data_IF_896589015573
#
_entry.id   IF_896589015573
#
_cell.length_a   1.000
_cell.length_b   1.000
_cell.length_c   1.000
_cell.angle_alpha   90.00
_cell.angle_beta   90.00
_cell.angle_gamma   90.00
#
_symmetry.space_group_name_H-M   'P 1'
#
loop_
_entity.id
_entity.type
_entity.pdbx_description
1 polymer ?
#
# COMPACT_ATOMS: atom_id res chain seq x y z
N UNK A 1 26.64 12.63 -26.97
CA UNK A 1 26.21 13.72 -26.06
C UNK A 1 25.02 13.33 -25.47
N UNK A 2 25.25 12.51 -24.34
CA UNK A 2 24.34 12.13 -23.45
C UNK A 2 23.27 12.84 -22.36
N UNK A 3 22.09 12.82 -23.00
CA UNK A 3 21.16 13.69 -22.27
C UNK A 3 20.76 13.42 -20.92
N UNK A 4 20.82 14.45 -20.19
CA UNK A 4 20.76 14.34 -18.86
C UNK A 4 19.79 13.37 -18.65
N UNK A 5 19.42 12.33 -17.74
CA UNK A 5 18.39 12.12 -17.12
C UNK A 5 17.39 12.85 -16.54
N UNK A 6 16.27 13.41 -16.85
CA UNK A 6 15.57 14.52 -15.96
C UNK A 6 14.63 13.40 -14.71
N UNK A 7 14.90 14.36 -13.98
CA UNK A 7 14.51 13.47 -12.36
C UNK A 7 12.78 13.87 -12.36
N UNK A 8 12.74 13.88 -13.02
CA UNK A 8 11.00 13.77 -13.10
C UNK A 8 10.69 12.42 -13.63
N UNK A 9 11.10 11.29 -13.56
CA UNK A 9 10.78 10.00 -13.86
C UNK A 9 9.00 9.93 -13.82
N UNK A 10 8.42 10.07 -14.52
CA UNK A 10 7.29 10.09 -14.83
C UNK A 10 6.67 9.03 -13.91
N UNK A 11 5.51 8.79 -13.20
CA UNK A 11 4.98 7.58 -12.70
C UNK A 11 4.13 7.95 -13.62
N UNK A 12 3.87 6.68 -14.65
CA UNK A 12 3.53 6.24 -15.93
C UNK A 12 2.10 5.90 -15.30
N UNK A 13 1.02 6.25 -15.86
CA UNK A 13 -0.20 5.64 -15.45
C UNK A 13 -0.45 4.35 -16.13
N UNK A 14 0.31 3.75 -17.13
CA UNK A 14 0.15 3.12 -18.34
C UNK A 14 0.81 1.60 -17.37
N UNK A 15 1.86 1.57 -16.49
CA UNK A 15 2.12 0.11 -15.84
C UNK A 15 1.54 0.26 -14.45
N UNK A 16 0.17 0.67 -14.61
CA UNK A 16 -0.48 0.97 -13.05
C UNK A 16 -1.17 -0.79 -12.69
N UNK A 17 -0.82 -1.76 -11.95
CA UNK A 17 -1.03 -3.00 -11.64
C UNK A 17 -2.84 -3.03 -11.92
N UNK A 18 -3.46 -3.43 -12.77
CA UNK A 18 -4.78 -3.56 -13.27
C UNK A 18 -5.51 -4.94 -12.76
N UNK A 19 -6.08 -5.14 -11.80
CA UNK A 19 -5.97 -7.08 -11.21
C UNK A 19 -7.97 -7.37 -12.03
N UNK A 20 -8.32 -6.00 -12.46
CA UNK A 20 -9.84 -6.39 -13.17
C UNK A 20 -9.81 -6.14 -14.45
N UNK A 21 -10.64 -6.71 -15.37
CA UNK A 21 -10.90 -6.35 -16.64
C UNK A 21 -11.55 -5.15 -16.89
N UNK A 22 -11.80 -4.49 -16.25
CA UNK A 22 -12.84 -2.99 -16.77
C UNK A 22 -11.58 -1.90 -16.26
N UNK A 23 -10.83 -2.49 -15.69
CA UNK A 23 -9.78 -1.43 -15.24
C UNK A 23 -8.40 -0.69 -16.59
N UNK A 24 -7.89 -1.49 -17.41
CA UNK A 24 -7.82 -1.25 -18.21
C UNK A 24 -8.62 0.22 -19.52
N UNK A 25 -9.52 0.09 -18.75
CA UNK A 25 -10.71 1.08 -19.94
C UNK A 25 -10.91 2.77 -19.44
N UNK A 26 -10.59 1.84 -17.69
CA UNK A 26 -10.83 3.20 -16.68
C UNK A 26 -9.26 4.12 -16.69
N UNK A 27 -8.08 3.26 -17.10
CA UNK A 27 -6.86 3.65 -17.25
C UNK A 27 -6.90 4.81 -18.32
N UNK A 28 -7.48 4.41 -19.41
CA UNK A 28 -7.40 5.13 -20.92
C UNK A 28 -8.46 6.16 -20.87
N UNK A 29 -9.17 6.58 -20.28
CA UNK A 29 -10.26 7.47 -19.94
C UNK A 29 -9.73 8.58 -19.06
N UNK A 30 -8.33 8.03 -18.33
CA UNK A 30 -7.45 8.70 -17.76
C UNK A 30 -6.36 9.62 -17.71
N UNK A 31 -5.89 9.07 -18.90
CA UNK A 31 -5.05 9.57 -20.01
C UNK A 31 -4.98 11.04 -20.14
N UNK A 32 -6.15 11.62 -20.57
CA UNK A 32 -5.78 13.02 -20.82
C UNK A 32 -6.33 13.83 -19.00
N UNK A 33 -6.35 13.19 -18.04
CA UNK A 33 -6.62 13.60 -16.94
C UNK A 33 -5.27 14.11 -15.95
N UNK A 34 -5.48 15.06 -14.97
CA UNK A 34 -4.27 14.98 -14.24
C UNK A 34 -3.21 14.58 -13.60
N UNK A 35 -1.79 15.15 -14.13
CA UNK A 35 -0.59 14.10 -13.59
C UNK A 35 -0.52 13.81 -12.64
N UNK A 36 0.15 12.18 -12.36
CA UNK A 36 0.52 11.54 -11.15
C UNK A 36 1.44 11.97 -10.04
N UNK A 37 0.84 12.61 -8.75
CA UNK A 37 1.82 13.05 -8.04
C UNK A 37 2.07 12.07 -7.48
N UNK A 38 3.47 11.42 -7.30
CA UNK A 38 3.68 10.57 -5.85
C UNK A 38 3.77 10.97 -4.71
N UNK A 39 3.29 10.16 -3.86
CA UNK A 39 3.20 10.61 -2.43
C UNK A 39 4.39 9.94 -1.87
N UNK A 40 4.79 10.85 -0.94
CA UNK A 40 5.91 11.15 -0.20
C UNK A 40 6.31 9.69 0.33
N UNK A 41 7.43 9.10 0.38
CA UNK A 41 8.09 7.48 0.60
C UNK A 41 9.12 7.87 1.58
N UNK A 42 9.67 6.91 2.32
CA UNK A 42 10.61 7.21 3.41
C UNK A 42 11.04 6.07 3.51
N UNK A 43 12.64 5.55 3.55
CA UNK A 43 12.97 4.46 3.74
C UNK A 43 13.22 4.40 5.42
N UNK A 44 13.76 2.66 6.11
CA UNK A 44 13.96 2.65 7.46
C UNK A 44 14.82 3.61 8.35
N UNK A 45 15.35 4.17 7.46
CA UNK A 45 16.70 5.04 7.95
C UNK A 45 15.51 6.73 7.92
N UNK A 46 14.73 7.10 7.51
CA UNK A 46 14.01 8.50 6.89
C UNK A 46 14.87 8.99 6.04
N UNK A 47 15.34 8.40 4.58
CA UNK A 47 15.35 9.07 3.60
C UNK A 47 14.37 9.05 2.32
N UNK A 48 13.90 9.89 1.40
CA UNK A 48 13.48 9.84 0.55
C UNK A 48 13.61 8.62 -0.33
N UNK A 49 12.59 7.77 -0.73
CA UNK A 49 12.49 6.74 -1.68
C UNK A 49 12.00 7.94 -3.02
N UNK A 50 12.84 7.55 -4.24
CA UNK A 50 12.67 7.92 -5.51
C UNK A 50 11.80 6.87 -5.76
N UNK A 51 10.29 7.50 -6.64
CA UNK A 51 9.21 6.92 -7.17
C UNK A 51 9.64 5.91 -7.96
N UNK A 52 10.57 5.80 -8.95
CA UNK A 52 11.14 4.76 -9.70
C UNK A 52 11.36 3.32 -8.59
N UNK A 53 11.25 3.46 -7.73
CA UNK A 53 11.76 2.84 -6.36
C UNK A 53 11.04 2.00 -5.49
N UNK A 54 9.69 2.40 -5.84
CA UNK A 54 8.57 2.14 -4.70
C UNK A 54 8.06 1.16 -4.80
N UNK A 55 8.35 -0.02 -6.09
CA UNK A 55 7.77 -1.36 -6.38
C UNK A 55 8.64 -2.06 -5.51
N UNK A 56 9.90 -1.62 -5.46
CA UNK A 56 10.76 -2.29 -4.93
C UNK A 56 10.83 -2.29 -3.52
N UNK A 57 10.53 -0.87 -3.17
CA UNK A 57 10.95 -0.72 -1.67
C UNK A 57 9.59 -1.08 -0.71
N UNK A 58 8.17 -0.56 -1.34
CA UNK A 58 7.28 -0.47 -0.57
C UNK A 58 6.43 -1.91 -0.65
N UNK A 59 6.64 -3.10 -1.62
CA UNK A 59 6.11 -4.20 -1.89
C UNK A 59 6.20 -5.17 -1.24
N UNK A 60 5.07 -5.21 0.24
CA UNK A 60 5.55 -6.33 0.70
C UNK A 60 6.15 -5.82 1.75
N UNK A 61 6.83 -4.55 2.25
CA UNK A 61 7.15 -3.50 3.73
C UNK A 61 5.78 -3.57 4.44
N UNK A 62 6.19 -3.65 5.70
CA UNK A 62 5.56 -3.30 7.09
C UNK A 62 5.54 -1.25 6.89
N UNK A 63 5.10 -0.79 6.17
CA UNK A 63 4.86 0.68 6.54
C UNK A 63 4.00 1.58 7.22
N UNK A 64 5.06 2.42 7.82
CA UNK A 64 3.59 3.71 8.98
C UNK A 64 3.01 4.43 7.72
N UNK A 65 1.60 4.43 7.97
CA UNK A 65 1.00 5.24 7.19
C UNK A 65 0.59 6.69 7.87
N UNK A 66 1.18 8.45 7.34
CA UNK A 66 0.37 9.16 8.46
C UNK A 66 -1.27 9.98 7.24
N UNK A 67 -2.05 10.36 7.75
CA UNK A 67 -3.14 10.41 7.10
C UNK A 67 -3.88 11.89 8.15
N UNK A 68 -3.55 12.47 7.09
CA UNK A 68 -4.80 13.81 7.41
C UNK A 68 -6.43 13.16 7.63
N UNK A 69 -7.11 13.59 8.68
CA UNK A 69 -8.40 13.12 8.31
C UNK A 69 -9.55 14.82 8.07
N UNK A 70 -10.06 14.92 7.41
CA UNK A 70 -10.76 15.74 7.34
C UNK A 70 -12.21 15.34 7.77
N UNK A 71 -13.11 16.18 8.66
CA UNK A 71 -14.38 15.81 8.66
C UNK A 71 -14.99 17.28 8.50
N UNK A 72 -16.15 16.80 7.76
CA UNK A 72 -17.19 17.84 7.29
C UNK A 72 -18.52 17.67 8.11
N UNK A 73 -19.36 18.33 8.56
CA UNK A 73 -20.91 17.91 8.99
C UNK A 73 -21.51 19.05 7.67
N UNK A 74 -21.93 18.05 7.17
CA UNK A 74 -22.89 19.08 5.81
C UNK A 74 -24.54 18.96 6.48
N UNK A 75 -24.70 20.28 6.45
CA UNK A 75 -26.29 20.49 7.20
C UNK A 75 -26.95 20.08 5.93
N UNK A 76 -28.58 19.82 6.85
CA UNK A 76 -29.44 19.81 5.65
C UNK A 76 -29.84 21.33 4.73
N UNK A 77 -30.12 20.97 4.47
CA UNK A 77 -30.80 22.42 3.31
C UNK A 77 -32.16 23.07 4.11
N UNK A 78 -32.03 24.13 4.58
CA UNK A 78 -33.90 24.88 4.97
C UNK A 78 -34.61 23.79 4.21
N UNK A 79 -36.04 23.75 4.83
CA UNK A 79 -37.07 23.04 4.03
C UNK A 79 -36.77 21.87 3.32
N UNK A 80 -35.74 21.23 3.47
CA UNK A 80 -35.46 19.73 3.22
C UNK A 80 -35.62 18.74 3.96
N UNK A 81 -36.34 17.59 3.69
CA UNK A 81 -36.25 16.58 4.55
C UNK A 81 -34.65 15.70 4.75
N UNK A 82 -33.58 16.59 4.33
CA UNK A 82 -32.86 15.49 4.60
C UNK A 82 -32.29 15.49 5.59
N UNK A 83 -31.71 14.39 6.06
CA UNK A 83 -30.77 14.31 7.13
C UNK A 83 -29.08 15.12 6.94
N UNK A 84 -28.25 15.66 8.27
CA UNK A 84 -27.24 16.44 7.91
C UNK A 84 -26.46 14.72 7.69
N UNK A 85 -25.84 15.28 6.62
CA UNK A 85 -24.46 14.13 6.08
C UNK A 85 -22.67 14.51 6.79
N UNK A 86 -23.10 13.40 8.12
CA UNK A 86 -21.09 13.79 8.00
C UNK A 86 -20.28 13.15 6.73
N UNK A 87 -19.38 13.60 6.53
CA UNK A 87 -18.29 13.64 5.70
C UNK A 87 -17.21 13.42 5.81
N UNK A 88 -16.28 11.63 5.93
CA UNK A 88 -14.96 11.74 6.41
C UNK A 88 -13.88 12.00 5.25
N UNK A 89 -12.76 12.94 5.15
CA UNK A 89 -12.14 12.21 4.03
C UNK A 89 -10.52 12.22 4.73
N UNK A 90 -9.74 11.26 4.68
CA UNK A 90 -8.44 10.55 4.96
C UNK A 90 -7.48 11.07 4.07
N UNK A 91 -6.79 12.05 3.76
CA UNK A 91 -5.73 11.93 2.47
C UNK A 91 -4.17 11.64 3.40
N UNK A 92 -3.54 10.67 2.41
CA UNK A 92 -2.12 10.00 2.72
C UNK A 92 -1.16 11.16 2.82
N UNK A 93 -0.60 11.72 3.64
CA UNK A 93 0.43 12.78 3.68
C UNK A 93 1.85 11.96 3.63
N UNK A 94 2.40 10.71 4.21
CA UNK A 94 3.64 10.23 3.60
C UNK A 94 3.57 8.82 4.23
N UNK A 95 4.50 7.83 3.52
CA UNK A 95 4.63 6.37 4.14
C UNK A 95 6.29 6.18 4.64
N UNK A 96 6.04 5.72 5.63
CA UNK A 96 7.60 5.43 6.29
C UNK A 96 7.74 3.99 6.57
N UNK A 97 8.75 3.24 5.65
CA UNK A 97 9.42 1.65 5.42
C UNK A 97 9.84 1.44 7.08
N UNK A 98 8.86 0.69 7.87
CA UNK A 98 9.35 0.25 9.25
C UNK A 98 10.42 -1.13 9.32
N UNK A 99 9.77 -1.81 8.27
CA UNK A 99 10.94 -3.32 7.84
C UNK A 99 10.39 -3.48 6.44
N UNK A 100 11.70 -3.57 5.92
CA UNK A 100 11.87 -3.63 4.71
C UNK A 100 11.00 -5.34 4.04
N UNK A 101 10.85 -5.57 2.76
CA UNK A 101 9.74 -6.32 2.08
C UNK A 101 10.87 -7.39 2.53
N UNK A 102 10.67 -8.58 3.59
CA UNK A 102 11.23 -9.57 3.80
C UNK A 102 11.42 -10.28 2.45
N UNK A 103 12.74 -11.24 1.91
CA UNK A 103 12.74 -11.73 0.87
C UNK A 103 11.21 -12.93 1.49
N UNK A 104 10.22 -12.72 0.34
CA UNK A 104 9.19 -13.38 0.59
C UNK A 104 9.91 -14.99 1.60
N UNK A 105 9.09 -15.08 2.73
CA UNK A 105 9.53 -16.70 3.07
C UNK A 105 8.88 -17.64 2.77
N UNK A 106 9.83 -18.36 1.62
CA UNK A 106 9.08 -19.76 1.44
C UNK A 106 8.71 -20.52 2.15
N UNK A 107 7.34 -20.57 1.83
CA UNK A 107 6.08 -20.48 2.94
C UNK A 107 6.48 -21.26 4.23
N UNK A 108 5.94 -20.66 5.35
CA UNK A 108 6.36 -20.98 6.50
C UNK A 108 5.23 -22.18 6.44
N UNK A 109 6.14 -23.53 6.82
CA UNK A 109 5.78 -25.02 6.87
C UNK A 109 5.19 -24.38 8.52
N UNK A 110 3.76 -24.34 7.95
CA UNK A 110 2.92 -24.73 9.05
C UNK A 110 3.15 -25.84 9.84
N UNK A 111 3.51 -26.04 10.88
CA UNK A 111 3.68 -27.57 11.77
C UNK A 111 2.12 -28.30 11.43
N UNK A 112 2.35 -29.68 10.77
CA UNK A 112 1.19 -30.37 10.41
C UNK A 112 0.86 -31.40 11.35
N UNK A 113 1.32 -30.98 12.89
CA UNK A 113 0.92 -31.98 13.50
C UNK A 113 0.56 -30.90 14.93
N UNK A 114 -0.80 -31.56 15.71
CA UNK A 114 -1.46 -31.28 16.74
C UNK A 114 -0.70 -31.37 17.97
N UNK A 115 -0.92 -29.99 18.94
CA UNK A 115 -0.23 -29.92 20.37
C UNK A 115 -0.51 -31.41 21.35
N UNK A 116 -1.72 -31.69 21.03
CA UNK A 116 -1.88 -32.63 21.95
C UNK A 116 -2.03 -34.33 21.67
N UNK A 117 -0.93 -34.30 20.59
CA UNK A 117 -0.80 -35.68 20.42
C UNK A 117 0.21 -36.13 21.20
N UNK A 118 -0.26 -37.41 21.98
CA UNK A 118 0.78 -38.17 22.55
C UNK A 118 2.30 -38.66 21.95
N UNK A 119 3.29 -38.06 22.14
CA UNK A 119 4.01 -38.75 21.51
C UNK A 119 4.56 -40.19 22.37
N UNK A 120 5.06 -41.33 21.54
CA UNK A 120 5.53 -42.34 22.32
C UNK A 120 7.03 -42.81 23.24
N UNK A 121 6.71 -42.45 24.15
CA UNK A 121 8.12 -42.75 24.88
C UNK A 121 8.57 -44.21 24.61
N UNK A 122 9.63 -44.25 24.64
CA UNK A 122 10.84 -45.02 24.41
C UNK A 122 10.87 -45.85 25.62
N UNK A 123 11.03 -47.64 25.57
CA UNK A 123 11.28 -48.07 26.74
C UNK A 123 12.39 -48.25 27.32
N UNK A 124 12.67 -47.70 28.67
CA UNK A 124 14.29 -47.97 29.29
C UNK A 124 14.11 -49.35 29.73
N UNK A 125 15.40 -49.55 29.28
CA UNK A 125 16.14 -51.33 29.65
C UNK A 125 17.64 -50.74 30.25
N UNK A 126 17.94 -51.03 31.11
CA UNK A 126 18.89 -51.74 31.53
C UNK A 126 18.89 -52.03 33.29
#
# INVERSE_FOLDING_TARGET
MVKPANPEQVVAMEEWPVKTPEAPGAIERMKDTPHVVPLPAYDTKGNIIPPVLYRDALMGAVVRVIVKLRHWNIAAKPNTSDNSIDTYVADIESLRVLTSPGKAKAGRKIAQTDPGSPSKKHHVGS
#
